data_IF_459371171832
#
_entry.id   IF_459371171832
#
_cell.length_a   1.000
_cell.length_b   1.000
_cell.length_c   1.000
_cell.angle_alpha   90.00
_cell.angle_beta   90.00
_cell.angle_gamma   90.00
#
_symmetry.space_group_name_H-M   'P 1'
#
loop_
_entity.id
_entity.type
_entity.pdbx_description
1 polymer ?
#
# COMPACT_ATOMS: atom_id res chain seq x y z
N UNK A 1 2.94 64.62 25.82
CA UNK A 1 3.61 63.89 24.36
C UNK A 1 4.46 62.52 24.82
N UNK A 2 3.87 61.43 25.02
CA UNK A 2 4.81 59.94 25.62
C UNK A 2 4.97 59.34 24.09
N UNK A 3 6.22 59.24 23.82
CA UNK A 3 6.65 58.63 22.97
C UNK A 3 7.10 57.40 23.20
N UNK A 4 6.34 56.23 22.32
CA UNK A 4 6.10 54.93 22.57
C UNK A 4 7.15 54.69 21.41
N UNK A 5 8.48 54.08 22.04
CA UNK A 5 10.01 52.95 21.35
C UNK A 5 9.14 51.75 21.18
N UNK A 6 8.94 51.48 19.69
CA UNK A 6 8.99 49.94 19.36
C UNK A 6 10.14 48.77 19.99
N UNK A 7 9.52 48.13 20.61
CA UNK A 7 10.52 47.07 20.65
C UNK A 7 10.40 46.07 19.81
N UNK A 8 12.00 46.35 18.98
CA UNK A 8 12.38 45.36 18.07
C UNK A 8 12.62 44.12 18.14
N UNK A 9 11.82 43.15 17.98
CA UNK A 9 12.26 41.76 18.60
C UNK A 9 13.31 40.68 17.20
N UNK A 10 14.29 40.89 17.58
CA UNK A 10 15.23 40.06 16.87
C UNK A 10 15.07 39.12 16.89
N UNK A 11 14.28 38.20 16.05
CA UNK A 11 14.29 36.47 15.80
C UNK A 11 15.47 36.06 15.47
N UNK A 12 16.37 35.76 16.43
CA UNK A 12 17.55 34.82 16.16
C UNK A 12 17.48 33.69 15.61
N UNK A 13 17.27 33.31 14.55
CA UNK A 13 17.30 31.85 13.57
C UNK A 13 18.64 30.96 13.98
N UNK A 14 18.38 30.42 15.03
CA UNK A 14 19.02 29.35 15.86
C UNK A 14 19.38 28.50 14.85
N UNK A 15 20.33 28.91 13.31
CA UNK A 15 20.60 27.08 12.59
C UNK A 15 21.15 26.33 13.08
N UNK A 16 20.29 24.69 13.93
CA UNK A 16 21.10 24.07 14.04
C UNK A 16 21.95 23.51 13.33
N UNK A 17 23.04 23.15 13.46
CA UNK A 17 24.04 22.61 12.54
C UNK A 17 24.11 21.04 12.42
N UNK A 18 23.91 20.53 10.99
CA UNK A 18 23.84 19.22 10.62
C UNK A 18 24.57 18.83 11.45
N UNK A 19 24.19 17.19 11.80
CA UNK A 19 24.77 15.73 13.07
C UNK A 19 25.26 15.41 11.73
N UNK A 20 26.68 14.37 12.00
CA UNK A 20 27.28 13.28 11.01
C UNK A 20 26.09 12.22 11.99
N UNK A 21 25.71 11.56 11.27
CA UNK A 21 25.01 10.09 11.10
C UNK A 21 26.03 8.99 11.08
N UNK A 22 26.29 8.39 12.27
CA UNK A 22 27.60 7.52 12.24
C UNK A 22 26.77 5.67 12.40
N UNK A 23 26.78 4.77 11.31
CA UNK A 23 26.25 3.21 11.59
C UNK A 23 26.41 2.74 12.78
N UNK A 24 25.13 2.45 13.17
CA UNK A 24 24.97 1.87 14.62
C UNK A 24 24.63 3.27 15.31
N UNK A 25 24.93 3.67 15.46
CA UNK A 25 24.36 4.97 16.40
C UNK A 25 23.10 5.85 16.43
N UNK A 26 22.63 5.54 17.05
CA UNK A 26 21.21 6.02 17.19
C UNK A 26 21.43 7.89 17.91
N UNK A 27 20.92 8.82 17.34
CA UNK A 27 20.56 10.13 18.00
C UNK A 27 19.26 10.77 17.92
N UNK A 28 19.22 10.86 19.40
CA UNK A 28 18.05 11.50 19.54
C UNK A 28 17.52 12.56 19.14
N UNK A 29 16.74 13.07 18.77
CA UNK A 29 15.94 14.70 18.37
C UNK A 29 14.62 15.10 18.69
N UNK A 30 14.39 16.55 19.03
CA UNK A 30 13.19 16.65 19.53
C UNK A 30 12.85 17.85 18.67
N UNK A 31 11.46 17.76 18.39
CA UNK A 31 10.85 18.88 17.40
C UNK A 31 9.76 19.79 17.60
N UNK A 32 9.51 20.84 17.20
CA UNK A 32 8.65 22.19 17.71
C UNK A 32 7.79 21.94 16.50
N UNK A 33 6.73 22.71 16.29
CA UNK A 33 5.83 23.46 15.42
C UNK A 33 6.90 23.24 14.07
N UNK A 34 7.63 24.32 13.69
CA UNK A 34 8.14 25.20 12.72
C UNK A 34 9.97 24.07 12.75
N UNK A 35 10.50 23.99 13.91
CA UNK A 35 11.52 22.78 13.90
C UNK A 35 12.11 22.07 12.54
N UNK A 36 13.17 22.10 12.33
CA UNK A 36 14.04 20.76 11.78
C UNK A 36 14.85 20.33 12.02
N UNK A 37 15.49 18.90 11.97
CA UNK A 37 16.74 18.46 12.22
C UNK A 37 17.52 17.92 11.02
N UNK A 38 18.55 18.46 11.04
CA UNK A 38 19.02 17.68 9.80
C UNK A 38 20.86 17.19 10.17
N UNK A 39 20.84 16.03 9.77
CA UNK A 39 21.43 15.22 9.37
C UNK A 39 22.39 14.62 8.18
N UNK A 40 23.59 14.50 8.32
CA UNK A 40 24.59 14.29 6.94
C UNK A 40 25.41 12.67 7.15
N UNK A 41 25.37 12.49 5.83
CA UNK A 41 25.80 11.27 5.46
C UNK A 41 26.86 11.55 4.45
N UNK A 42 27.84 10.95 5.02
CA UNK A 42 28.95 10.56 3.73
C UNK A 42 28.98 9.58 3.35
N UNK A 43 29.02 9.30 1.92
CA UNK A 43 29.40 8.43 1.34
C UNK A 43 30.32 8.58 0.16
N UNK A 44 31.33 7.51 -0.65
CA UNK A 44 32.64 7.22 -0.56
C UNK A 44 32.79 7.00 -2.46
N UNK A 45 31.36 7.16 -2.49
CA UNK A 45 30.79 6.55 -4.26
C UNK A 45 29.70 5.81 -3.91
N UNK A 46 29.74 4.79 -5.20
CA UNK A 46 28.33 4.40 -5.47
C UNK A 46 28.11 3.72 -3.60
N UNK A 47 26.69 3.80 -3.30
CA UNK A 47 26.49 3.43 -2.13
C UNK A 47 25.19 3.19 -2.06
N UNK A 48 24.70 1.60 -1.57
CA UNK A 48 23.47 1.66 -0.87
C UNK A 48 23.61 2.04 0.87
N UNK A 49 22.44 3.49 1.32
CA UNK A 49 22.25 3.42 2.52
C UNK A 49 20.51 3.08 3.05
N UNK A 50 20.79 2.06 4.05
CA UNK A 50 19.48 2.05 4.57
C UNK A 50 19.40 3.12 6.48
N UNK A 51 18.18 3.59 6.96
CA UNK A 51 18.32 4.29 8.33
C UNK A 51 16.94 4.00 8.70
N UNK A 52 16.70 4.53 9.66
CA UNK A 52 15.37 4.25 10.18
C UNK A 52 14.78 5.52 11.11
N UNK A 53 13.65 6.18 11.10
CA UNK A 53 13.59 7.58 11.98
C UNK A 53 12.05 6.60 13.55
N UNK A 54 12.75 6.30 14.38
CA UNK A 54 11.96 5.91 15.42
C UNK A 54 11.30 6.98 15.67
N UNK A 55 9.41 7.10 15.39
CA UNK A 55 8.76 8.05 16.03
C UNK A 55 8.12 7.91 17.08
N UNK A 56 8.90 8.15 18.54
CA UNK A 56 8.29 8.16 19.80
C UNK A 56 6.83 8.83 20.18
N UNK A 57 7.42 10.19 19.79
CA UNK A 57 5.69 10.86 20.28
C UNK A 57 5.56 12.05 19.66
N UNK A 58 6.22 11.92 17.97
CA UNK A 58 5.81 13.00 16.94
C UNK A 58 6.23 12.58 15.94
N UNK A 59 4.67 12.86 15.34
CA UNK A 59 4.76 12.15 13.65
C UNK A 59 6.00 12.86 12.32
N UNK A 60 6.74 12.32 11.87
CA UNK A 60 7.77 12.70 11.45
C UNK A 60 7.75 12.44 9.62
N UNK A 61 8.33 13.89 9.05
CA UNK A 61 8.58 13.14 7.56
C UNK A 61 9.96 13.54 7.15
N UNK A 62 10.74 12.59 6.82
CA UNK A 62 12.04 12.77 6.26
C UNK A 62 11.84 12.83 4.74
N UNK A 63 13.13 14.33 4.51
CA UNK A 63 13.66 14.27 3.28
C UNK A 63 14.73 14.14 3.29
N UNK A 64 15.01 13.46 2.17
CA UNK A 64 16.96 12.87 1.06
C UNK A 64 17.08 13.96 0.17
N UNK A 65 18.37 14.24 0.46
CA UNK A 65 19.06 15.53 -0.40
C UNK A 65 20.10 15.09 -0.89
N UNK A 66 20.56 15.29 -2.49
CA UNK A 66 21.57 14.82 -2.39
C UNK A 66 22.71 15.58 -2.31
N UNK A 67 24.07 15.65 -2.97
CA UNK A 67 25.26 16.84 -2.91
C UNK A 67 25.16 17.85 -3.24
N UNK A 68 24.10 17.96 -4.34
CA UNK A 68 23.66 19.32 -4.91
C UNK A 68 22.41 20.35 -4.13
N UNK A 69 21.54 19.40 -3.02
CA UNK A 69 20.63 19.51 -2.36
C UNK A 69 19.29 19.65 -2.96
N UNK A 70 19.24 18.85 -4.00
CA UNK A 70 18.02 18.28 -4.79
C UNK A 70 17.49 17.59 -4.04
N UNK A 71 16.03 17.26 -3.56
CA UNK A 71 15.43 16.11 -3.11
C UNK A 71 15.23 15.24 -4.01
N UNK A 72 15.65 13.89 -3.43
CA UNK A 72 15.54 13.30 -3.93
C UNK A 72 14.61 12.09 -3.93
N UNK A 73 13.82 12.04 -1.67
CA UNK A 73 12.45 11.43 -1.34
C UNK A 73 12.20 12.14 -0.49
N UNK A 74 10.51 11.50 -0.15
CA UNK A 74 10.45 12.51 0.69
C UNK A 74 9.24 10.77 1.08
N UNK A 75 9.75 11.03 2.94
CA UNK A 75 9.24 9.48 3.63
C UNK A 75 8.10 10.49 4.55
N UNK A 76 6.78 9.73 4.09
CA UNK A 76 5.65 10.34 5.12
C UNK A 76 4.84 9.25 5.07
N UNK A 77 5.51 8.26 6.70
CA UNK A 77 4.70 6.81 6.88
C UNK A 77 3.67 6.84 7.71
N UNK A 78 3.76 6.05 8.58
CA UNK A 78 2.97 5.52 9.38
C UNK A 78 2.98 6.71 10.70
N UNK A 79 1.88 7.95 11.09
CA UNK A 79 2.00 8.20 12.22
C UNK A 79 2.95 8.13 13.59
N UNK A 80 3.33 6.53 13.20
CA UNK A 80 4.00 5.62 14.32
C UNK A 80 4.42 5.00 14.39
N UNK A 81 5.92 4.63 15.48
CA UNK A 81 6.56 3.21 14.96
C UNK A 81 7.97 3.74 14.09
N UNK A 82 8.56 2.98 13.58
CA UNK A 82 9.75 3.13 12.71
C UNK A 82 8.75 3.46 11.09
N UNK A 83 10.08 4.47 10.92
CA UNK A 83 9.96 4.92 9.51
C UNK A 83 11.10 4.97 8.73
N UNK A 84 10.98 4.03 7.91
CA UNK A 84 12.71 3.70 7.36
C UNK A 84 12.59 4.54 6.21
N UNK A 85 13.85 4.96 5.37
CA UNK A 85 14.73 5.86 4.81
C UNK A 85 15.27 4.85 4.15
N UNK A 86 15.75 4.91 2.49
CA UNK A 86 16.89 4.38 1.89
C UNK A 86 16.71 4.84 0.87
N UNK A 87 17.80 5.11 0.34
CA UNK A 87 18.77 5.32 -1.11
C UNK A 87 20.04 4.68 -1.73
N UNK A 88 20.03 4.78 -2.99
CA UNK A 88 21.24 4.61 -3.70
C UNK A 88 21.68 6.03 -4.07
N UNK A 89 23.24 6.23 -3.56
CA UNK A 89 24.33 7.15 -4.50
C UNK A 89 24.95 6.75 -5.80
N UNK A 90 25.12 7.36 -6.55
CA UNK A 90 25.94 7.38 -7.49
C UNK A 90 27.21 8.09 -7.48
N UNK A 91 27.38 8.83 -6.74
CA UNK A 91 28.51 9.82 -6.55
C UNK A 91 28.95 9.87 -5.32
N UNK A 92 30.35 10.37 -4.76
CA UNK A 92 30.94 10.24 -3.55
C UNK A 92 30.71 11.47 -2.88
N UNK A 93 30.29 12.10 -1.72
CA UNK A 93 29.84 12.97 -0.85
C UNK A 93 29.21 12.99 0.25
N UNK A 94 28.41 14.28 0.34
CA UNK A 94 27.73 14.46 1.61
C UNK A 94 26.42 14.58 1.17
N UNK A 95 25.45 13.53 2.03
CA UNK A 95 24.08 13.27 1.30
C UNK A 95 23.04 14.20 2.85
N UNK A 96 22.10 14.55 2.54
CA UNK A 96 21.71 15.60 3.76
C UNK A 96 19.99 14.54 4.23
N UNK A 97 19.51 14.26 5.07
CA UNK A 97 18.51 13.88 5.90
C UNK A 97 17.54 15.03 6.59
N UNK A 98 16.96 15.22 6.22
CA UNK A 98 16.30 16.77 7.02
C UNK A 98 14.51 15.92 7.76
N UNK A 99 14.69 15.86 9.26
CA UNK A 99 13.64 15.91 9.62
C UNK A 99 13.05 16.56 10.05
N UNK A 100 11.52 16.73 9.52
CA UNK A 100 10.42 17.78 10.32
C UNK A 100 9.26 17.34 11.19
N UNK A 101 7.84 17.71 11.67
CA UNK A 101 6.89 17.15 11.75
C UNK A 101 5.94 17.39 11.01
N UNK A 102 5.20 16.27 11.10
CA UNK A 102 4.07 16.37 10.19
C UNK A 102 2.56 17.47 10.91
N UNK A 103 2.33 18.15 10.00
CA UNK A 103 1.34 19.39 10.69
C UNK A 103 1.90 20.40 11.41
N UNK A 104 2.69 20.30 11.94
CA UNK A 104 3.80 20.82 12.95
C UNK A 104 3.63 20.41 14.06
N UNK A 105 3.26 19.00 14.64
CA UNK A 105 3.17 17.88 15.60
C UNK A 105 4.81 18.30 16.82
N UNK A 106 4.59 18.34 18.56
CA UNK A 106 5.82 18.23 18.71
C UNK A 106 5.59 16.78 19.36
N UNK A 107 7.36 16.89 19.49
CA UNK A 107 8.07 15.55 20.57
C UNK A 107 8.92 15.08 19.68
N UNK A 108 9.15 13.94 20.64
CA UNK A 108 10.78 13.21 20.11
C UNK A 108 10.53 11.94 19.31
N UNK A 109 12.17 11.98 18.46
CA UNK A 109 12.33 10.99 18.16
C UNK A 109 13.31 10.39 17.89
N UNK A 110 14.33 9.62 17.56
CA UNK A 110 15.25 8.58 17.56
C UNK A 110 15.52 8.75 15.87
N UNK A 111 16.87 8.33 15.66
CA UNK A 111 17.38 8.22 14.05
C UNK A 111 18.56 7.56 14.13
N UNK A 112 19.34 6.65 13.18
CA UNK A 112 19.71 5.70 13.52
C UNK A 112 20.02 5.33 11.96
N UNK A 113 21.20 5.64 11.70
CA UNK A 113 21.75 4.96 10.18
C UNK A 113 22.37 3.69 10.26
N UNK A 114 21.40 2.62 9.64
CA UNK A 114 21.77 1.16 9.82
C UNK A 114 22.83 0.39 8.83
N UNK A 115 22.88 1.03 8.05
CA UNK A 115 23.76 0.44 7.20
C UNK A 115 24.17 1.56 5.82
N UNK A 116 25.88 1.67 5.13
CA UNK A 116 25.93 2.35 4.45
C UNK A 116 27.01 1.68 3.54
N UNK A 117 26.48 0.92 2.25
CA UNK A 117 27.59 -0.08 1.92
C UNK A 117 27.78 0.12 0.36
N UNK A 118 28.89 -0.39 -0.33
CA UNK A 118 29.08 -0.28 -1.25
C UNK A 118 27.53 -0.78 -2.30
N UNK A 119 27.04 -0.07 -3.51
CA UNK A 119 26.34 -0.81 -4.14
C UNK A 119 26.26 -1.69 -4.89
N UNK A 120 25.10 -3.38 -4.74
CA UNK A 120 26.20 -4.28 -5.67
C UNK A 120 25.48 -3.96 -7.05
N UNK A 121 26.59 -4.89 -7.32
CA UNK A 121 26.30 -4.92 -8.84
C UNK A 121 25.58 -6.01 -9.44
N UNK A 122 25.46 -7.33 -8.95
CA UNK A 122 24.26 -7.94 -9.22
C UNK A 122 23.67 -7.67 -8.92
N UNK A 123 22.21 -8.18 -9.87
CA UNK A 123 20.63 -7.79 -9.43
C UNK A 123 20.41 -8.31 -8.46
N UNK A 124 20.66 -9.34 -8.37
CA UNK A 124 19.85 -10.16 -6.84
C UNK A 124 20.43 -9.72 -5.64
N UNK A 125 21.82 -9.01 -5.22
CA UNK A 125 22.28 -8.72 -4.35
C UNK A 125 21.91 -7.40 -4.01
N UNK A 126 21.45 -6.78 -5.34
CA UNK A 126 20.56 -5.26 -5.05
C UNK A 126 19.23 -5.34 -4.69
N UNK A 127 18.44 -6.36 -4.70
CA UNK A 127 17.41 -6.99 -4.05
C UNK A 127 17.47 -6.99 -2.94
N UNK A 128 18.14 -7.68 -2.53
CA UNK A 128 18.34 -7.66 -1.00
C UNK A 128 19.29 -6.64 -0.23
N UNK A 129 19.67 -5.92 -0.62
CA UNK A 129 20.24 -4.78 -0.59
C UNK A 129 18.67 -3.58 0.18
N UNK A 130 17.48 -4.15 -1.43
CA UNK A 130 16.15 -2.58 -1.44
C UNK A 130 15.86 -3.53 0.06
N UNK A 131 15.49 -5.07 0.24
CA UNK A 131 14.74 -5.59 0.90
C UNK A 131 14.99 -5.49 2.60
N UNK A 132 16.21 -4.84 2.96
CA UNK A 132 16.90 -4.78 4.48
C UNK A 132 15.90 -4.58 5.48
N UNK A 133 14.90 -3.27 4.81
CA UNK A 133 14.16 -2.96 5.89
C UNK A 133 13.15 -4.22 6.38
N UNK A 134 13.17 -5.25 5.53
CA UNK A 134 12.00 -6.09 5.71
C UNK A 134 12.19 -7.67 5.98
N UNK A 135 14.19 -7.55 6.38
CA UNK A 135 14.77 -8.94 7.06
C UNK A 135 14.50 -8.76 8.65
N UNK A 136 15.01 -9.80 8.74
CA UNK A 136 15.03 -10.12 10.55
C UNK A 136 13.83 -10.96 11.00
N UNK A 137 13.45 -11.21 12.35
CA UNK A 137 12.60 -12.58 12.93
C UNK A 137 11.28 -11.44 13.61
N UNK A 138 11.49 -10.12 13.64
CA UNK A 138 10.16 -9.49 14.12
C UNK A 138 9.81 -8.61 13.32
N UNK A 139 9.71 -8.89 11.78
CA UNK A 139 9.34 -7.92 10.74
C UNK A 139 8.52 -9.13 10.05
N UNK A 140 7.28 -8.51 10.16
CA UNK A 140 6.14 -8.76 8.92
C UNK A 140 6.91 -8.90 7.69
N UNK A 141 6.55 -10.24 6.92
CA UNK A 141 7.49 -10.75 5.82
C UNK A 141 6.84 -10.21 4.53
N UNK A 142 7.80 -10.19 3.24
CA UNK A 142 7.54 -9.98 2.03
C UNK A 142 8.04 -11.13 0.69
N UNK A 143 7.47 -10.89 -0.30
CA UNK A 143 7.86 -11.81 -1.01
C UNK A 143 8.02 -10.86 -2.55
N UNK A 144 9.31 -11.37 -2.88
CA UNK A 144 9.68 -10.58 -4.12
C UNK A 144 9.85 -11.63 -5.44
N UNK A 145 9.39 -11.72 -6.72
CA UNK A 145 9.26 -12.28 -8.03
C UNK A 145 9.99 -11.23 -9.09
N UNK A 146 10.77 -11.61 -9.44
CA UNK A 146 11.47 -11.01 -10.94
C UNK A 146 11.31 -11.36 -12.20
N UNK A 147 10.31 -11.58 -13.33
CA UNK A 147 10.32 -11.77 -14.63
C UNK A 147 10.66 -11.32 -15.71
N UNK A 148 12.19 -12.09 -16.12
CA UNK A 148 12.62 -11.20 -17.23
C UNK A 148 12.35 -12.68 -18.84
N UNK A 149 11.31 -11.93 -20.35
CA UNK A 149 11.11 -12.63 -20.97
C UNK A 149 10.51 -14.23 -20.73
N UNK A 150 9.19 -13.78 -19.81
CA UNK A 150 8.61 -15.26 -19.37
C UNK A 150 9.14 -16.32 -18.36
N UNK A 151 10.28 -15.94 -18.12
CA UNK A 151 11.42 -16.89 -17.27
C UNK A 151 11.43 -15.98 -15.71
N UNK A 152 11.22 -16.47 -14.55
CA UNK A 152 11.25 -16.28 -13.29
C UNK A 152 13.02 -15.98 -12.77
N UNK A 153 14.07 -15.30 -12.93
CA UNK A 153 15.18 -15.02 -13.01
C UNK A 153 15.43 -14.48 -11.36
N UNK A 154 14.47 -13.93 -10.26
CA UNK A 154 14.46 -14.01 -9.48
C UNK A 154 13.25 -14.36 -8.46
N UNK A 155 13.68 -15.48 -7.32
CA UNK A 155 12.58 -15.25 -6.43
C UNK A 155 13.35 -15.64 -5.31
N UNK A 156 12.48 -14.34 -3.81
CA UNK A 156 12.90 -14.74 -2.46
C UNK A 156 11.75 -14.26 -1.24
N UNK A 157 11.75 -14.87 -0.50
CA UNK A 157 10.99 -14.20 1.15
C UNK A 157 11.82 -13.39 2.09
N UNK A 158 11.84 -12.18 2.35
CA UNK A 158 11.76 -12.01 3.37
C UNK A 158 11.27 -11.99 4.50
N UNK A 159 11.75 -11.67 5.78
CA UNK A 159 11.12 -11.41 7.71
C UNK A 159 9.87 -12.90 7.50
N UNK A 160 9.36 -12.70 8.36
CA UNK A 160 8.34 -13.58 8.81
C UNK A 160 7.03 -13.78 7.90
N UNK A 161 6.46 -15.10 7.61
CA UNK A 161 5.17 -15.25 7.32
C UNK A 161 4.19 -15.52 8.81
N UNK A 162 4.35 -15.57 10.02
CA UNK A 162 4.62 -15.42 11.13
C UNK A 162 5.05 -15.37 12.54
N UNK A 163 4.90 -14.29 12.86
CA UNK A 163 5.85 -13.56 13.99
C UNK A 163 5.74 -14.48 15.18
N UNK A 164 4.54 -15.14 15.29
CA UNK A 164 3.77 -15.84 16.79
C UNK A 164 5.20 -17.15 16.56
N UNK A 165 4.80 -18.02 15.87
CA UNK A 165 5.81 -19.20 15.58
C UNK A 165 6.87 -19.20 14.87
N UNK A 166 7.74 -18.64 14.84
CA UNK A 166 9.21 -17.69 14.04
C UNK A 166 8.98 -18.58 12.69
N UNK A 167 7.88 -18.21 11.61
CA UNK A 167 7.79 -18.79 10.64
C UNK A 167 8.47 -18.03 9.71
N UNK A 168 9.66 -18.21 8.73
CA UNK A 168 10.07 -17.32 8.18
C UNK A 168 8.94 -17.27 7.07
N UNK A 169 9.01 -16.09 5.95
CA UNK A 169 8.93 -15.97 4.56
C UNK A 169 8.87 -16.47 3.40
N UNK A 170 8.97 -17.28 2.72
CA UNK A 170 9.77 -17.54 1.71
C UNK A 170 8.75 -17.60 0.25
N UNK A 171 8.95 -17.77 -0.90
CA UNK A 171 8.53 -17.29 -2.52
C UNK A 171 7.30 -18.13 -2.25
N UNK A 172 7.40 -19.53 -2.26
CA UNK A 172 5.93 -20.57 -1.99
C UNK A 172 5.21 -20.17 -0.89
N UNK A 173 5.19 -18.81 0.03
CA UNK A 173 4.25 -18.48 1.22
C UNK A 173 2.85 -18.08 0.46
N UNK A 174 1.61 -18.32 0.48
CA UNK A 174 0.69 -17.70 0.28
C UNK A 174 0.58 -16.58 0.67
N UNK A 175 -0.07 -15.21 0.17
CA UNK A 175 -0.61 -14.44 0.60
C UNK A 175 -2.27 -13.80 -0.36
N UNK A 176 -2.90 -12.62 0.73
CA UNK A 176 -4.14 -12.61 0.46
C UNK A 176 -2.61 -10.60 -0.61
N UNK A 177 -3.45 -11.07 -2.17
CA UNK A 177 -2.96 -9.88 -2.92
C UNK A 177 -3.90 -8.90 -3.05
N UNK A 178 -4.98 -8.91 -2.04
CA UNK A 178 -6.04 -7.83 -2.01
C UNK A 178 -6.22 -7.11 -3.04
N UNK A 179 -6.64 -6.19 -3.21
CA UNK A 179 -7.27 -5.53 -4.82
C UNK A 179 -6.32 -5.89 -6.27
N UNK A 180 -5.57 -6.71 -6.12
CA UNK A 180 -4.78 -7.31 -7.06
C UNK A 180 -5.71 -8.43 -7.84
N UNK A 181 -6.34 -8.94 -7.24
CA UNK A 181 -7.75 -9.48 -7.05
C UNK A 181 -8.35 -9.37 -8.49
N UNK A 182 -8.17 -8.01 -8.49
CA UNK A 182 -9.73 -7.53 -9.42
C UNK A 182 -9.85 -7.45 -11.33
N UNK A 183 -8.04 -8.17 -11.43
CA UNK A 183 -7.77 -8.67 -12.58
C UNK A 183 -8.16 -9.78 -12.59
N UNK A 184 -7.88 -10.93 -12.26
CA UNK A 184 -9.11 -12.02 -12.31
C UNK A 184 -10.84 -11.83 -12.33
N UNK A 185 -11.32 -10.78 -11.78
CA UNK A 185 -12.66 -10.75 -12.36
C UNK A 185 -12.97 -9.66 -13.76
N UNK A 186 -12.17 -8.74 -13.75
CA UNK A 186 -12.13 -8.14 -14.82
C UNK A 186 -11.70 -8.78 -16.03
N UNK A 187 -11.15 -9.94 -15.84
CA UNK A 187 -10.73 -11.50 -16.86
C UNK A 187 -11.91 -11.86 -17.22
N UNK A 188 -12.73 -12.18 -16.55
CA UNK A 188 -13.84 -13.52 -16.19
C UNK A 188 -14.91 -12.49 -17.49
N UNK A 189 -14.66 -11.39 -17.10
CA UNK A 189 -16.40 -10.43 -17.67
C UNK A 189 -15.61 -9.97 -18.73
N UNK A 190 -14.06 -10.23 -19.53
CA UNK A 190 -13.85 -10.25 -20.85
C UNK A 190 -14.54 -11.55 -21.53
N UNK A 191 -14.24 -12.51 -20.76
CA UNK A 191 -14.19 -14.39 -21.16
C UNK A 191 -15.27 -14.09 -21.28
N UNK A 192 -16.44 -13.89 -20.26
CA UNK A 192 -17.73 -13.52 -20.90
C UNK A 192 -18.35 -12.71 -22.16
N UNK A 193 -17.76 -11.88 -22.37
CA UNK A 193 -18.20 -11.08 -23.58
C UNK A 193 -17.98 -11.66 -24.32
N UNK A 194 -16.21 -11.80 -24.85
CA UNK A 194 -15.86 -12.42 -26.06
C UNK A 194 -16.65 -13.65 -26.28
N UNK A 195 -17.22 -14.56 -25.10
CA UNK A 195 -18.29 -15.72 -25.58
C UNK A 195 -19.87 -15.24 -25.63
N UNK A 196 -19.95 -13.63 -26.04
CA UNK A 196 -21.28 -13.40 -26.44
C UNK A 196 -22.48 -13.32 -25.01
N UNK A 197 -22.06 -13.86 -24.06
CA UNK A 197 -23.09 -14.07 -22.81
C UNK A 197 -23.20 -12.76 -22.51
N UNK A 198 -22.27 -11.82 -22.25
CA UNK A 198 -22.74 -10.91 -21.80
C UNK A 198 -22.26 -9.46 -22.80
N UNK A 199 -22.58 -8.23 -22.90
CA UNK A 199 -22.18 -7.21 -23.09
C UNK A 199 -21.46 -6.05 -21.79
N UNK A 200 -20.54 -5.68 -22.64
CA UNK A 200 -19.81 -4.11 -21.42
C UNK A 200 -21.03 -3.66 -21.35
N UNK A 201 -21.81 -2.74 -22.51
CA UNK A 201 -22.71 -1.67 -22.78
C UNK A 201 -24.23 -2.37 -21.41
N UNK A 202 -24.68 -3.81 -21.32
CA UNK A 202 -25.47 -4.06 -21.06
C UNK A 202 -25.94 -3.32 -19.45
N UNK A 203 -26.71 -2.59 -18.87
CA UNK A 203 -26.63 -2.35 -17.35
C UNK A 203 -26.82 -3.28 -16.35
N UNK A 204 -26.05 -3.29 -15.66
CA UNK A 204 -26.21 -4.07 -14.11
C UNK A 204 -27.35 -4.85 -13.77
N UNK A 205 -28.48 -3.86 -13.88
CA UNK A 205 -29.59 -4.50 -13.46
C UNK A 205 -30.09 -5.49 -14.44
N UNK A 206 -29.94 -6.01 -15.40
CA UNK A 206 -29.94 -7.05 -16.46
C UNK A 206 -29.00 -7.94 -15.75
N UNK A 207 -28.45 -8.64 -14.74
CA UNK A 207 -27.16 -9.16 -14.54
C UNK A 207 -27.52 -9.47 -13.31
N UNK A 208 -27.56 -8.16 -12.11
CA UNK A 208 -28.07 -8.52 -11.02
C UNK A 208 -29.35 -7.85 -10.28
N UNK A 209 -30.08 -9.15 -9.63
CA UNK A 209 -31.17 -9.08 -9.87
C UNK A 209 -31.54 -7.87 -8.09
N UNK A 210 -33.11 -6.99 -8.04
CA UNK A 210 -32.82 -6.23 -6.66
C UNK A 210 -32.07 -5.09 -6.34
N UNK A 211 -31.45 -4.69 -7.36
CA UNK A 211 -30.42 -3.64 -7.77
C UNK A 211 -31.70 -2.34 -7.82
N UNK A 212 -31.71 -0.95 -7.06
CA UNK A 212 -32.69 0.06 -7.81
C UNK A 212 -32.40 0.17 -8.80
N UNK A 213 -33.69 1.18 -9.11
CA UNK A 213 -33.82 1.74 -10.72
C UNK A 213 -32.77 2.76 -11.01
N UNK A 214 -32.49 3.24 -10.14
CA UNK A 214 -31.19 4.28 -10.46
C UNK A 214 -29.86 3.59 -11.26
N UNK A 215 -29.51 2.35 -10.56
CA UNK A 215 -28.63 1.52 -11.50
C UNK A 215 -28.70 1.04 -12.83
N UNK A 216 -30.02 1.23 -13.45
CA UNK A 216 -30.19 0.85 -14.57
C UNK A 216 -29.28 1.56 -15.72
N UNK A 217 -28.75 3.20 -15.35
CA UNK A 217 -27.93 3.64 -16.05
C UNK A 217 -26.16 3.28 -15.91
N UNK A 218 -26.47 2.54 -15.10
CA UNK A 218 -24.98 1.72 -14.88
C UNK A 218 -24.70 0.51 -15.81
N UNK A 219 -24.12 1.04 -16.84
CA UNK A 219 -23.58 -0.58 -17.35
C UNK A 219 -22.08 -1.38 -17.08
N UNK A 220 -22.15 -2.57 -17.40
CA UNK A 220 -20.73 -2.90 -16.80
C UNK A 220 -19.13 -2.42 -16.92
N UNK A 221 -19.54 -1.51 -17.94
CA UNK A 221 -18.19 -1.37 -18.34
C UNK A 221 -17.69 -0.04 -17.37
N UNK A 222 -19.16 0.75 -17.10
CA UNK A 222 -19.06 1.91 -15.93
C UNK A 222 -17.74 0.43 -14.44
N UNK A 223 -18.90 -0.44 -13.74
CA UNK A 223 -17.88 -0.97 -12.90
C UNK A 223 -16.62 -1.09 -13.26
N UNK A 224 -16.06 -2.19 -14.66
CA UNK A 224 -14.71 -2.39 -14.77
C UNK A 224 -13.69 -1.11 -15.02
N UNK A 225 -14.02 0.05 -15.05
CA UNK A 225 -13.16 1.54 -15.05
C UNK A 225 -13.58 2.22 -14.00
N UNK A 226 -13.93 2.00 -12.90
CA UNK A 226 -14.49 2.67 -12.14
C UNK A 226 -14.69 4.00 -11.95
N UNK A 227 -16.07 4.32 -13.07
CA UNK A 227 -16.65 5.50 -13.09
C UNK A 227 -18.10 5.24 -13.19
N UNK A 228 -18.56 4.43 -11.95
CA UNK A 228 -20.58 4.10 -12.00
C UNK A 228 -20.83 5.03 -11.15
N UNK A 229 -20.16 5.89 -10.50
CA UNK A 229 -21.37 6.71 -9.36
C UNK A 229 -21.65 5.47 -8.36
N UNK A 230 -21.39 4.75 -7.94
CA UNK A 230 -21.76 3.92 -7.32
C UNK A 230 -20.92 3.88 -5.59
N UNK A 231 -21.99 3.90 -4.61
CA UNK A 231 -20.79 4.40 -3.55
C UNK A 231 -20.09 3.07 -2.73
N UNK A 232 -18.86 3.12 -2.55
CA UNK A 232 -18.09 2.35 -2.36
C UNK A 232 -18.90 1.70 -0.68
N UNK A 233 -18.86 0.24 -0.89
CA UNK A 233 -18.98 -0.27 0.56
C UNK A 233 -18.54 -0.02 1.87
N UNK A 234 -16.85 -0.31 2.20
CA UNK A 234 -16.15 0.42 3.28
C UNK A 234 -16.41 1.46 3.62
N UNK A 235 -16.51 3.04 3.17
CA UNK A 235 -17.02 3.91 3.41
C UNK A 235 -18.24 3.97 4.09
N UNK A 236 -19.10 3.37 3.46
CA UNK A 236 -20.76 3.41 4.15
C UNK A 236 -21.23 2.56 4.66
N UNK A 237 -19.79 1.35 5.38
CA UNK A 237 -20.19 0.26 6.10
C UNK A 237 -19.33 1.61 7.89
N UNK A 238 -18.65 1.59 7.38
CA UNK A 238 -17.44 2.32 8.32
C UNK A 238 -18.39 3.87 8.54
N UNK A 239 -19.20 4.40 8.15
CA UNK A 239 -20.47 5.53 8.69
C UNK A 239 -21.49 5.30 8.94
N UNK A 240 -21.89 3.46 8.60
CA UNK A 240 -23.00 2.66 9.39
C UNK A 240 -22.52 1.85 10.60
N UNK A 241 -21.31 2.94 11.41
CA UNK A 241 -20.59 1.94 12.48
C UNK A 241 -20.03 0.47 12.73
N UNK A 242 -19.95 0.30 11.86
CA UNK A 242 -19.33 -1.37 11.21
C UNK A 242 -17.94 -0.85 11.61
N UNK A 243 -17.03 -1.71 11.98
CA UNK A 243 -15.22 -1.91 12.04
C UNK A 243 -15.03 -2.79 10.55
N UNK A 244 -13.47 -1.93 10.10
CA UNK A 244 -12.52 -3.25 9.43
C UNK A 244 -12.01 -4.38 9.28
N UNK A 245 -12.40 -4.78 11.08
CA UNK A 245 -12.15 -6.29 12.03
C UNK A 245 -13.03 -6.68 12.00
N UNK A 246 -14.45 -6.60 11.39
CA UNK A 246 -15.60 -7.00 11.50
C UNK A 246 -15.66 -8.25 10.23
N UNK A 247 -16.34 -8.80 10.44
CA UNK A 247 -16.68 -9.96 9.43
C UNK A 247 -17.48 -9.58 8.34
N UNK A 248 -17.69 -9.35 7.18
CA UNK A 248 -18.15 -8.63 6.30
C UNK A 248 -18.19 -9.81 5.22
N UNK A 249 -19.14 -10.07 5.23
CA UNK A 249 -19.52 -11.21 3.71
C UNK A 249 -20.09 -10.66 2.58
N UNK A 250 -19.94 -11.29 1.30
CA UNK A 250 -19.61 -10.84 0.21
C UNK A 250 -21.52 -10.29 -0.05
N UNK A 251 -22.24 -11.14 0.69
CA UNK A 251 -23.85 -10.91 1.30
C UNK A 251 -24.06 -9.38 1.55
N UNK A 252 -23.02 -9.20 2.80
CA UNK A 252 -23.31 -8.05 3.39
C UNK A 252 -22.89 -6.85 2.07
N UNK A 253 -22.25 -7.04 1.64
CA UNK A 253 -22.24 -5.90 0.23
C UNK A 253 -22.91 -5.49 -0.36
N UNK A 254 -23.47 -6.25 -1.10
CA UNK A 254 -25.06 -6.28 -1.79
C UNK A 254 -25.86 -6.07 -1.60
N UNK A 255 -26.43 -6.35 0.08
CA UNK A 255 -27.14 -5.96 0.79
C UNK A 255 -27.21 -4.10 1.25
N UNK A 256 -25.98 -3.86 1.04
CA UNK A 256 -25.87 -2.49 0.85
C UNK A 256 -26.08 -1.50 -0.11
N UNK A 257 -25.54 -2.18 -1.73
CA UNK A 257 -25.61 -1.80 -2.94
C UNK A 257 -27.29 -1.67 -3.00
N UNK A 258 -27.87 -2.66 -2.75
CA UNK A 258 -29.38 -2.98 -2.80
C UNK A 258 -30.14 -1.88 -1.68
N UNK A 259 -29.50 -0.48 -1.41
CA UNK A 259 -30.38 -0.17 -0.78
C UNK A 259 -29.66 1.67 -0.82
N UNK A 260 -28.97 1.51 -1.77
CA UNK A 260 -28.64 3.09 -2.25
C UNK A 260 -29.54 3.94 -3.79
N UNK A 261 -30.02 4.65 -2.95
CA UNK A 261 -31.35 5.42 -3.66
C UNK A 261 -30.54 6.33 -4.94
N UNK A 262 -29.55 6.58 -4.47
CA UNK A 262 -28.85 7.46 -5.56
C UNK A 262 -27.45 7.52 -5.91
N UNK A 263 -26.82 7.49 -6.61
CA UNK A 263 -25.59 7.83 -7.01
C UNK A 263 -24.89 8.89 -6.48
N UNK A 264 -23.50 8.80 -6.65
CA UNK A 264 -22.87 9.91 -5.99
C UNK A 264 -22.68 11.09 -7.23
N UNK A 265 -22.21 10.48 -8.67
CA UNK A 265 -22.45 11.52 -9.49
C UNK A 265 -22.74 9.96 -10.75
N UNK A 266 -22.82 10.98 -12.21
CA UNK A 266 -23.29 10.50 -13.24
C UNK A 266 -22.74 9.25 -13.63
N UNK A 267 -22.59 8.12 -14.46
CA UNK A 267 -22.10 6.90 -14.91
C UNK A 267 -21.03 7.39 -15.36
N UNK A 268 -19.96 7.33 -16.10
CA UNK A 268 -18.91 8.08 -16.95
C UNK A 268 -18.07 9.28 -16.69
N UNK A 269 -18.90 10.05 -16.03
CA UNK A 269 -18.34 11.42 -15.85
C UNK A 269 -17.04 11.58 -15.13
N UNK A 270 -17.16 10.52 -13.84
CA UNK A 270 -15.84 11.02 -12.59
C UNK A 270 -15.57 9.40 -11.78
N UNK A 271 -13.87 9.38 -12.37
CA UNK A 271 -13.23 8.03 -11.85
C UNK A 271 -13.50 8.49 -10.14
N UNK A 272 -13.81 7.05 -9.78
CA UNK A 272 -13.90 6.71 -8.31
C UNK A 272 -14.05 5.51 -7.82
N UNK A 273 -12.68 5.07 -7.76
CA UNK A 273 -12.59 3.72 -7.19
C UNK A 273 -13.58 2.83 -6.58
N UNK A 274 -14.13 1.87 -6.74
CA UNK A 274 -15.47 1.33 -6.57
C UNK A 274 -15.29 -0.41 -5.77
N UNK A 275 -14.67 -0.87 -4.52
CA UNK A 275 -14.65 -2.52 -4.43
C UNK A 275 -16.21 -2.88 -4.68
N UNK A 276 -18.14 -1.78 -4.23
CA UNK A 276 -18.60 -2.34 -4.65
C UNK A 276 -18.93 -2.83 -6.22
N UNK A 277 -18.38 -2.14 -7.11
CA UNK A 277 -18.23 -2.24 -8.91
C UNK A 277 -17.58 -3.45 -8.93
N UNK A 278 -17.06 -3.97 -8.18
CA UNK A 278 -16.26 -5.22 -8.75
C UNK A 278 -17.07 -6.67 -8.09
N UNK A 279 -17.19 -6.17 -6.62
CA UNK A 279 -18.64 -7.13 -6.25
C UNK A 279 -19.49 -7.42 -7.14
N UNK A 280 -20.25 -6.57 -7.88
CA UNK A 280 -21.46 -6.51 -8.80
C UNK A 280 -20.64 -7.36 -9.85
N UNK A 281 -19.92 -6.91 -10.59
CA UNK A 281 -18.78 -7.54 -11.75
C UNK A 281 -19.06 -9.41 -11.05
N UNK A 282 -18.37 -9.65 -10.20
CA UNK A 282 -18.31 -11.20 -9.28
C UNK A 282 -19.84 -11.41 -9.32
N UNK A 283 -20.76 -10.88 -8.70
CA UNK A 283 -21.94 -11.41 -9.08
C UNK A 283 -23.24 -11.46 -10.17
N UNK A 284 -22.21 -11.04 -11.30
CA UNK A 284 -22.41 -11.11 -12.88
C UNK A 284 -21.93 -12.22 -13.12
N UNK A 285 -21.01 -13.00 -12.75
CA UNK A 285 -20.41 -13.67 -13.30
C UNK A 285 -20.71 -14.57 -13.22
N UNK A 286 -21.13 -14.71 -11.36
CA UNK A 286 -22.37 -16.49 -10.87
C UNK A 286 -23.63 -15.93 -11.82
N UNK A 287 -24.61 -15.02 -11.63
CA UNK A 287 -25.70 -15.19 -12.41
C UNK A 287 -26.30 -15.67 -13.93
N UNK A 288 -24.33 -15.31 -15.23
CA UNK A 288 -24.44 -15.36 -16.13
C UNK A 288 -23.96 -17.09 -16.18
N UNK A 289 -23.13 -17.48 -15.11
CA UNK A 289 -22.82 -18.95 -15.69
C UNK A 289 -23.62 -19.72 -14.90
N UNK A 290 -24.23 -19.35 -13.74
CA UNK A 290 -24.39 -20.65 -12.75
C UNK A 290 -23.63 -21.10 -12.11
N UNK A 291 -22.51 -20.72 -12.00
CA UNK A 291 -21.43 -21.58 -10.92
C UNK A 291 -21.53 -20.50 -9.60
N UNK A 292 -20.80 -20.71 -8.58
CA UNK A 292 -20.11 -20.12 -7.43
C UNK A 292 -18.94 -19.43 -8.58
N UNK A 293 -18.15 -18.22 -7.96
CA UNK A 293 -17.48 -16.69 -8.33
C UNK A 293 -15.95 -17.63 -8.58
N UNK A 294 -15.86 -18.36 -6.94
CA UNK A 294 -14.46 -18.77 -6.88
C UNK A 294 -13.99 -20.07 -7.49
N UNK A 295 -14.99 -21.16 -7.84
CA UNK A 295 -14.90 -22.31 -8.84
C UNK A 295 -14.86 -21.68 -10.21
N UNK A 296 -15.54 -21.00 -10.46
CA UNK A 296 -15.52 -20.02 -11.99
C UNK A 296 -14.61 -19.79 -12.32
N UNK A 297 -13.79 -18.61 -11.41
CA UNK A 297 -12.51 -18.09 -11.50
C UNK A 297 -11.41 -19.66 -11.83
N UNK A 298 -11.70 -20.92 -11.08
CA UNK A 298 -10.58 -21.68 -10.65
C UNK A 298 -10.48 -22.83 -11.96
N UNK A 299 -11.97 -23.16 -12.36
CA UNK A 299 -12.00 -23.91 -13.72
C UNK A 299 -11.87 -23.17 -15.12
N UNK A 300 -12.36 -21.59 -15.04
CA UNK A 300 -11.72 -20.77 -16.46
C UNK A 300 -10.16 -20.23 -16.59
N UNK A 301 -9.96 -19.79 -15.62
CA UNK A 301 -8.63 -19.23 -15.65
C UNK A 301 -7.31 -19.58 -14.32
N UNK A 302 -7.60 -20.19 -13.81
CA UNK A 302 -6.35 -20.51 -12.74
C UNK A 302 -6.17 -22.38 -12.83
N UNK A 303 -6.82 -23.08 -13.34
CA UNK A 303 -6.23 -24.33 -13.50
C UNK A 303 -5.85 -24.10 -15.32
N UNK A 304 -6.52 -24.03 -16.00
CA UNK A 304 -6.47 -23.87 -17.67
C UNK A 304 -4.46 -22.90 -17.52
N UNK A 305 -4.46 -21.98 -16.62
CA UNK A 305 -2.73 -21.20 -16.20
C UNK A 305 -2.09 -21.56 -15.53
N UNK A 306 -2.69 -23.27 -15.38
CA UNK A 306 -1.81 -23.90 -14.08
C UNK A 306 -1.22 -22.98 -12.61
N UNK A 307 -2.42 -22.17 -12.50
CA UNK A 307 -1.86 -21.56 -10.63
C UNK A 307 -2.80 -22.37 -9.76
N UNK A 308 -1.61 -23.64 -9.40
CA UNK A 308 -2.40 -24.72 -8.39
C UNK A 308 -2.35 -24.29 -7.17
N UNK A 309 -1.92 -22.71 -7.26
CA UNK A 309 -1.64 -22.17 -5.68
C UNK A 309 -2.41 -21.39 -5.32
N UNK A 310 -3.26 -20.53 -6.39
CA UNK A 310 -4.31 -19.78 -6.51
C UNK A 310 -5.54 -19.91 -6.04
N UNK A 311 -6.33 -18.97 -5.40
CA UNK A 311 -7.82 -19.59 -5.15
C UNK A 311 -8.46 -18.21 -4.41
N UNK A 312 -9.77 -18.03 -4.99
CA UNK A 312 -10.30 -17.19 -4.25
C UNK A 312 -10.97 -17.67 -2.98
N UNK A 313 -11.06 -16.99 -1.68
CA UNK A 313 -11.08 -17.47 -0.43
C UNK A 313 -12.53 -16.55 -0.24
N UNK A 314 -13.85 -17.56 -0.49
CA UNK A 314 -15.42 -17.01 -0.20
C UNK A 314 -15.65 -17.42 1.40
N UNK A 315 -15.33 -18.81 1.61
CA UNK A 315 -15.79 -19.42 2.79
C UNK A 315 -14.30 -19.23 4.00
N UNK A 316 -14.68 -18.53 4.91
CA UNK A 316 -13.77 -18.24 6.30
C UNK A 316 -13.36 -19.63 6.66
N UNK A 317 -14.70 -20.90 6.65
CA UNK A 317 -14.03 -22.19 7.41
C UNK A 317 -12.47 -23.00 6.44
N UNK A 318 -12.73 -22.56 5.07
CA UNK A 318 -11.81 -23.12 4.09
C UNK A 318 -10.23 -22.86 4.87
N UNK A 319 -9.84 -23.66 5.20
CA UNK A 319 -8.20 -23.80 5.52
C UNK A 319 -7.71 -23.89 4.41
N UNK A 320 -6.31 -22.77 4.82
CA UNK A 320 -5.08 -22.30 3.11
C UNK A 320 -4.02 -22.86 4.08
N UNK A 321 -3.72 -23.62 3.72
CA UNK A 321 -1.81 -23.88 4.03
C UNK A 321 -1.14 -23.15 3.47
N UNK A 322 -0.02 -22.71 4.33
CA UNK A 322 1.16 -22.19 4.50
C UNK A 322 1.29 -20.92 3.87
N UNK A 323 0.03 -20.10 4.57
CA UNK A 323 -0.66 -19.07 4.24
C UNK A 323 -0.07 -17.53 5.31
N UNK A 324 0.50 -16.58 5.00
CA UNK A 324 0.99 -15.66 5.96
C UNK A 324 0.29 -15.08 6.81
N UNK A 325 0.23 -14.47 8.13
CA UNK A 325 -0.92 -14.02 8.91
C UNK A 325 -0.31 -12.35 8.52
N UNK A 326 -1.59 -11.98 8.37
CA UNK A 326 -1.33 -10.54 8.57
C UNK A 326 -1.07 -9.86 9.80
N UNK A 327 -0.02 -8.76 9.47
CA UNK A 327 -0.08 -7.58 10.86
C UNK A 327 -0.55 -6.11 10.74
N UNK A 328 -0.99 -5.86 11.59
CA UNK A 328 -0.98 -4.51 11.68
C UNK A 328 -0.19 -3.88 12.81
N UNK A 329 0.83 -2.68 12.07
CA UNK A 329 1.45 -1.97 13.32
C UNK A 329 0.86 -0.87 14.04
N UNK A 330 1.20 -0.89 15.30
CA UNK A 330 0.63 -0.01 16.62
C UNK A 330 1.28 1.22 16.42
#
# INVERSE_FOLDING_TARGET
MKRFLPALFFFVATTVAAQDLEIGKSQSGTLTADSKDTYTIEVPGSYFVYGVVNQLTVDTVAKIYDTAGKVMSTIDGSARGPASFQFSSDEPGTYTVEISSFEGAEGEYEIELVTAEPKAEDPSDLVDQVMTPFTGKDVPGVSVMVLKEGDIVFAKGYGMSNLTYDIPMDENTGMSIASVSKQFAGLAIAILESQGKISLNDPINKHVAGLPNVFEQVELRHLVYHISGIRDWPGALVLGGRRFDDVISFHDTLAMARRQEALSFPPGEIYSYSNTGYNLLARTVETVSGDNFADWISDHIFDPLEMNHSHFQDDLGTLITNRVRSYQGS
#
